data_IF_017942825311
#
_entry.id   IF_017942825311
#
_cell.length_a   1.000
_cell.length_b   1.000
_cell.length_c   1.000
_cell.angle_alpha   90.00
_cell.angle_beta   90.00
_cell.angle_gamma   90.00
#
_symmetry.space_group_name_H-M   'P 1'
#
loop_
_entity.id
_entity.type
_entity.pdbx_description
1 polymer ?
#
# COMPACT_ATOMS: atom_id res chain seq x y z
N UNK A 1 -6.25 -9.09 3.92
CA UNK A 1 -6.22 -7.75 3.43
C UNK A 1 -4.90 -8.02 3.40
N UNK A 2 -3.98 -6.93 2.48
CA UNK A 2 -3.04 -6.98 2.23
C UNK A 2 -2.59 -5.30 1.92
N UNK A 3 -1.64 -5.43 3.01
CA UNK A 3 -1.19 -3.61 3.22
C UNK A 3 0.09 -3.82 2.90
N UNK A 4 0.64 -2.50 2.04
CA UNK A 4 1.62 -2.56 0.78
C UNK A 4 2.66 -0.98 1.62
N UNK A 5 3.88 -1.55 2.94
CA UNK A 5 5.03 -0.48 3.49
C UNK A 5 5.57 -0.09 2.49
N UNK A 6 6.40 1.08 2.41
CA UNK A 6 6.98 1.21 1.37
C UNK A 6 7.22 2.83 0.70
N UNK A 7 8.14 3.39 0.41
CA UNK A 7 8.65 4.73 -0.33
C UNK A 7 7.69 4.97 -0.98
N UNK A 8 7.02 6.44 -2.10
CA UNK A 8 6.94 6.21 -2.81
C UNK A 8 8.14 6.21 -3.95
N UNK A 9 7.84 5.90 -4.73
CA UNK A 9 8.75 4.98 -5.75
C UNK A 9 9.54 3.72 -5.68
N UNK A 10 8.68 2.79 -4.26
CA UNK A 10 9.03 1.70 -4.14
C UNK A 10 8.78 0.10 -5.04
N UNK A 11 7.31 0.88 -6.01
CA UNK A 11 7.11 -0.25 -6.95
C UNK A 11 6.05 -1.43 -6.23
N UNK A 12 5.46 -0.18 -5.43
CA UNK A 12 3.99 -0.75 -4.49
C UNK A 12 3.04 -0.82 -5.60
N UNK A 13 2.60 0.16 -6.31
CA UNK A 13 1.73 -0.23 -7.23
C UNK A 13 1.21 -1.48 -7.89
N UNK A 14 2.94 -1.44 -9.25
CA UNK A 14 3.36 -2.67 -9.61
C UNK A 14 3.00 -4.61 -8.80
N UNK A 15 3.33 -4.45 -7.78
CA UNK A 15 3.17 -5.17 -6.92
C UNK A 15 1.36 -5.38 -6.58
N UNK A 16 1.14 -4.29 -6.03
CA UNK A 16 -0.48 -4.54 -6.08
C UNK A 16 -1.20 -5.21 -7.11
N UNK A 17 -0.60 -4.74 -8.28
CA UNK A 17 -1.24 -4.92 -9.48
C UNK A 17 -1.37 -6.75 -9.76
N UNK A 18 -0.11 -6.82 -9.79
CA UNK A 18 0.47 -8.35 -9.78
C UNK A 18 -0.14 -9.31 -8.99
N UNK A 19 -0.23 -9.48 -7.72
CA UNK A 19 -1.32 -9.62 -6.38
C UNK A 19 -2.36 -9.85 -6.96
N UNK A 20 -2.97 -8.81 -7.36
CA UNK A 20 -4.86 -8.41 -7.59
C UNK A 20 -4.92 -9.55 -9.24
N UNK A 21 -3.78 -9.53 -10.02
CA UNK A 21 -3.84 -11.12 -10.78
C UNK A 21 -4.35 -12.20 -10.78
N UNK A 22 -3.74 -12.37 -9.23
CA UNK A 22 -2.84 -13.99 -8.95
C UNK A 22 -4.36 -13.54 -7.73
N UNK A 23 -4.76 -13.51 -7.50
CA UNK A 23 -5.74 -13.37 -5.85
C UNK A 23 -7.38 -13.14 -6.80
N UNK A 24 -7.80 -14.10 -7.28
CA UNK A 24 -9.48 -14.11 -8.17
C UNK A 24 -10.14 -13.32 -7.18
N UNK A 25 -10.79 -12.28 -7.58
CA UNK A 25 -11.79 -11.08 -6.92
C UNK A 25 -10.96 -10.56 -5.88
N UNK A 26 -10.08 -9.75 -5.80
CA UNK A 26 -9.04 -8.79 -5.18
C UNK A 26 -10.07 -7.27 -5.67
N UNK A 27 -9.50 -6.78 -4.81
CA UNK A 27 -9.99 -5.11 -4.93
C UNK A 27 -8.60 -4.76 -4.54
N UNK A 28 -8.15 -3.81 -5.42
CA UNK A 28 -7.25 -2.54 -5.10
C UNK A 28 -7.86 -1.50 -4.97
N UNK A 29 -7.43 -0.75 -3.65
CA UNK A 29 -7.97 0.46 -3.25
C UNK A 29 -6.56 1.26 -3.35
N UNK A 30 -6.76 1.69 -4.63
CA UNK A 30 -5.88 3.08 -4.61
C UNK A 30 -5.62 4.41 -4.52
N UNK A 31 -5.22 4.65 -3.68
CA UNK A 31 -5.69 6.04 -2.71
C UNK A 31 -6.10 7.17 -3.71
N UNK A 32 -4.78 7.24 -5.15
CA UNK A 32 -5.01 8.55 -5.73
C UNK A 32 -5.64 8.66 -6.79
N UNK A 33 -6.32 7.09 -7.14
CA UNK A 33 -7.95 7.50 -7.58
C UNK A 33 -8.97 7.69 -6.54
N UNK A 34 -9.29 7.24 -5.46
CA UNK A 34 -10.20 7.80 -4.61
C UNK A 34 -9.86 9.14 -3.81
N UNK A 35 -8.67 9.68 -4.29
CA UNK A 35 -8.67 11.12 -3.63
C UNK A 35 -9.05 11.93 -5.12
N UNK A 36 -9.22 11.56 -6.23
CA UNK A 36 -9.36 12.16 -7.50
C UNK A 36 -10.90 12.41 -7.27
N UNK A 37 -11.40 10.89 -7.26
CA UNK A 37 -13.21 11.02 -7.11
C UNK A 37 -13.91 11.71 -5.95
N UNK A 38 -12.98 12.16 -4.93
CA UNK A 38 -13.62 13.07 -3.86
C UNK A 38 -13.02 14.01 -3.48
N UNK A 39 -11.87 14.65 -4.37
CA UNK A 39 -11.70 15.95 -4.52
C UNK A 39 -10.94 15.72 -5.95
N UNK A 40 -11.63 17.18 -6.51
CA UNK A 40 -11.87 17.54 -8.05
C UNK A 40 -11.50 19.21 -8.09
N UNK A 41 -10.87 20.05 -8.43
CA UNK A 41 -9.08 20.03 -8.34
C UNK A 41 -8.79 19.27 -6.34
N UNK A 42 -7.35 18.73 -6.79
CA UNK A 42 -7.61 17.81 -5.31
C UNK A 42 -6.13 19.77 -4.33
N UNK A 43 -6.47 19.02 -3.49
CA UNK A 43 -5.03 20.29 -2.95
C UNK A 43 -4.14 19.93 -1.95
N UNK A 44 -3.97 18.42 -1.96
CA UNK A 44 -3.33 17.95 -1.61
C UNK A 44 -3.20 17.81 -0.26
N UNK A 45 -3.46 18.43 0.79
CA UNK A 45 -3.54 18.44 1.99
C UNK A 45 -3.62 17.72 3.14
N UNK A 46 -2.71 17.86 4.23
CA UNK A 46 -3.32 16.23 5.10
C UNK A 46 -4.83 15.81 5.91
N UNK A 47 -5.46 16.94 5.65
CA UNK A 47 -6.95 16.86 5.75
C UNK A 47 -7.68 16.35 4.92
N UNK A 48 -7.44 16.36 2.98
CA UNK A 48 -7.79 15.75 2.16
C UNK A 48 -7.19 14.14 2.46
N UNK A 49 -5.98 14.16 3.15
CA UNK A 49 -5.46 12.54 3.50
C UNK A 49 -6.30 12.17 3.99
N UNK A 50 -6.54 12.34 5.14
CA UNK A 50 -7.23 11.90 6.40
C UNK A 50 -8.41 11.39 5.94
N UNK A 51 -9.01 12.49 5.04
CA UNK A 51 -10.25 11.60 4.68
C UNK A 51 -10.18 10.44 3.76
N UNK A 52 -9.19 10.93 2.18
CA UNK A 52 -9.07 9.62 1.56
C UNK A 52 -8.84 8.42 2.22
N UNK A 53 -7.88 8.25 3.35
CA UNK A 53 -7.52 7.22 4.20
C UNK A 53 -8.75 6.43 4.80
N UNK A 54 -9.28 7.41 5.42
CA UNK A 54 -10.89 7.21 5.90
C UNK A 54 -11.86 6.40 4.97
N UNK A 55 -11.98 6.97 3.52
CA UNK A 55 -12.79 6.42 3.35
C UNK A 55 -11.74 5.18 2.36
N UNK A 56 -11.00 4.67 1.82
CA UNK A 56 -10.13 3.52 2.19
C UNK A 56 -10.32 2.62 3.10
N UNK A 57 -10.78 2.72 4.18
CA UNK A 57 -10.92 1.99 5.32
C UNK A 57 -12.44 1.66 5.54
N UNK A 58 -13.25 2.40 4.93
CA UNK A 58 -14.59 1.57 5.00
C UNK A 58 -15.13 1.23 3.81
N UNK A 59 -14.25 1.26 2.60
CA UNK A 59 -14.23 0.28 1.64
C UNK A 59 -13.69 -0.48 2.02
N UNK A 60 -12.55 -1.21 2.22
CA UNK A 60 -11.71 -2.19 2.59
C UNK A 60 -13.50 -2.98 3.97
N UNK A 61 -13.48 -2.33 5.30
CA UNK A 61 -14.34 -2.67 5.92
C UNK A 61 -15.64 -3.41 4.97
N UNK A 62 -16.17 -2.93 4.02
CA UNK A 62 -17.37 -3.26 2.91
C UNK A 62 -17.04 -4.50 2.46
N UNK A 63 -15.52 -4.52 1.61
CA UNK A 63 -14.93 -5.82 0.92
C UNK A 63 -15.24 -7.10 1.89
N UNK A 64 -14.40 -6.77 2.97
CA UNK A 64 -13.82 -7.80 3.65
C UNK A 64 -15.39 -8.74 4.37
N UNK A 65 -16.38 -7.44 4.93
CA UNK A 65 -17.82 -8.29 5.01
C UNK A 65 -18.26 -9.41 4.19
N UNK A 66 -17.65 -8.98 3.14
CA UNK A 66 -18.03 -10.42 1.48
C UNK A 66 -16.68 -11.41 1.58
N UNK A 67 -16.42 -11.30 2.25
CA UNK A 67 -15.20 -12.66 1.54
C UNK A 67 -14.52 -12.05 0.63
N UNK A 68 -14.10 -10.62 0.28
CA UNK A 68 -13.27 -10.15 -0.48
C UNK A 68 -11.56 -10.05 -0.30
N UNK A 69 -11.06 -10.41 -0.69
CA UNK A 69 -9.10 -9.66 -1.04
C UNK A 69 -9.02 -8.19 -1.11
N UNK A 70 -8.58 -7.26 -0.40
CA UNK A 70 -8.12 -6.35 -0.20
C UNK A 70 -6.89 -6.11 -0.37
N UNK A 71 -6.54 -5.35 -1.23
CA UNK A 71 -5.10 -4.70 -1.41
C UNK A 71 -5.20 -3.06 -1.28
N UNK A 72 -4.46 -2.19 -0.59
CA UNK A 72 -4.15 -0.95 -0.66
C UNK A 72 -2.79 -0.51 -1.24
N UNK A 73 -3.45 0.42 -2.45
CA UNK A 73 -2.05 0.86 -2.81
C UNK A 73 -2.46 2.47 -3.00
N UNK A 74 -0.79 2.75 -3.08
CA UNK A 74 -0.99 4.67 -3.10
C UNK A 74 -0.54 5.21 -1.93
N UNK A 75 -1.15 4.06 -1.02
CA UNK A 75 -0.21 4.72 0.34
C UNK A 75 1.02 4.53 0.70
N UNK A 76 1.97 4.98 2.40
CA UNK A 76 3.11 4.45 2.23
C UNK A 76 3.19 3.95 3.67
N UNK A 77 2.33 3.75 4.33
CA UNK A 77 1.81 3.23 5.66
C UNK A 77 2.96 3.72 6.32
N UNK A 78 3.45 4.99 6.33
CA UNK A 78 4.77 5.65 7.08
C UNK A 78 4.39 5.65 8.36
N UNK A 79 3.35 5.41 8.82
CA UNK A 79 3.15 5.25 10.63
C UNK A 79 2.66 4.25 11.09
N UNK A 80 2.95 3.43 11.86
CA UNK A 80 2.65 2.42 12.82
C UNK A 80 0.81 2.37 13.13
N UNK A 81 0.37 3.62 13.31
CA UNK A 81 -0.96 3.63 13.54
C UNK A 81 -2.28 3.64 12.29
N UNK A 82 -1.12 3.89 11.04
CA UNK A 82 -1.72 3.62 9.82
C UNK A 82 -1.99 2.51 9.68
N UNK A 83 -1.04 0.94 9.71
CA UNK A 83 -1.00 -0.20 9.58
C UNK A 83 -1.81 -0.50 10.74
N UNK A 84 -2.46 0.07 12.13
CA UNK A 84 -2.73 -0.66 13.11
C UNK A 84 -4.12 -0.38 12.88
N UNK A 85 -4.67 0.97 12.24
CA UNK A 85 -6.05 1.35 11.60
C UNK A 85 -6.68 0.07 10.66
N UNK A 86 -6.29 -0.18 9.32
CA UNK A 86 -6.10 -1.53 8.63
C UNK A 86 -6.53 -2.94 9.52
N UNK A 87 -5.46 -3.16 10.53
CA UNK A 87 -5.22 -4.61 11.21
C UNK A 87 -6.75 -4.04 12.08
N UNK A 88 -7.04 -3.15 12.78
CA UNK A 88 -8.72 -2.98 13.28
C UNK A 88 -9.30 -3.48 12.30
N UNK A 89 -9.57 -2.85 10.75
CA UNK A 89 -10.69 -3.29 10.25
C UNK A 89 -10.54 -4.44 9.42
N UNK A 90 -9.81 -5.36 9.61
CA UNK A 90 -9.56 -6.69 9.34
C UNK A 90 -10.09 -7.59 10.22
N UNK A 91 -9.72 -7.04 11.63
CA UNK A 91 -9.93 -8.10 12.69
C UNK A 91 -11.43 -8.11 12.75
N UNK A 92 -12.34 -6.85 13.06
CA UNK A 92 -13.34 -6.46 12.66
C UNK A 92 -14.67 -7.19 11.80
N UNK A 93 -13.74 -7.32 10.55
CA UNK A 93 -14.43 -8.54 9.56
C UNK A 93 -13.90 -9.81 9.68
N UNK A 94 -13.59 -10.33 10.72
CA UNK A 94 -12.92 -11.72 10.79
C UNK A 94 -12.04 -12.18 10.13
N UNK A 95 -10.84 -11.19 9.44
CA UNK A 95 -10.04 -11.00 7.89
C UNK A 95 -8.77 -11.02 8.86
N UNK A 96 -7.34 -11.76 8.11
CA UNK A 96 -5.96 -11.41 8.20
C UNK A 96 -5.74 -10.47 7.91
N UNK A 97 -4.29 -9.77 8.39
CA UNK A 97 -3.48 -8.60 7.33
C UNK A 97 -1.90 -9.41 6.91
N UNK A 98 -1.84 -9.32 5.29
CA UNK A 98 -0.66 -9.84 5.36
C UNK A 98 -0.22 -8.21 5.09
N UNK A 99 0.86 -8.02 6.11
CA UNK A 99 2.03 -6.66 5.77
C UNK A 99 2.92 -7.02 5.26
N UNK A 100 3.56 -6.50 4.10
CA UNK A 100 4.75 -6.61 2.90
C UNK A 100 5.51 -5.03 2.88
N UNK A 101 6.63 -5.15 3.87
CA UNK A 101 7.82 -4.16 3.60
C UNK A 101 8.45 -4.34 2.14
N UNK A 102 7.87 -2.84 1.05
CA UNK A 102 8.44 -2.98 0.42
C UNK A 102 10.02 -2.36 0.43
N UNK A 103 10.54 -2.84 0.35
CA UNK A 103 12.29 -2.30 0.93
C UNK A 103 13.05 -2.13 -0.92
N UNK A 104 13.85 -0.48 -0.64
CA UNK A 104 14.12 -0.61 -1.72
C UNK A 104 15.41 0.99 -1.39
N UNK A 105 16.68 0.68 -1.73
CA UNK A 105 17.71 1.88 -1.55
C UNK A 105 17.15 3.19 -1.49
N UNK A 106 17.27 4.64 -1.09
CA UNK A 106 16.47 5.26 -1.02
C UNK A 106 17.13 6.38 -2.42
N UNK A 107 18.04 6.11 -2.90
CA UNK A 107 18.51 6.96 -4.11
C UNK A 107 17.78 5.87 -5.38
N UNK A 108 17.29 4.47 -5.10
CA UNK A 108 16.38 4.04 -6.44
C UNK A 108 15.00 4.69 -6.31
N UNK A 109 14.38 4.45 -5.14
CA UNK A 109 13.51 5.49 -4.88
C UNK A 109 13.01 6.68 -5.94
N UNK A 110 13.86 7.25 -5.42
CA UNK A 110 14.10 9.10 -5.69
C UNK A 110 14.37 8.46 -7.71
N UNK A 111 15.21 7.94 -7.88
CA UNK A 111 15.29 7.97 -9.57
C UNK A 111 13.96 7.10 -10.13
N UNK A 112 13.51 6.14 -9.81
CA UNK A 112 12.10 5.72 -9.86
C UNK A 112 11.01 6.91 -10.12
N UNK A 113 11.15 7.89 -9.03
CA UNK A 113 9.80 8.89 -8.73
C UNK A 113 10.54 10.08 -10.08
N UNK A 114 11.61 10.10 -9.87
CA UNK A 114 11.94 11.68 -11.16
C UNK A 114 11.99 10.95 -12.38
N UNK A 115 12.23 9.43 -12.67
CA UNK A 115 12.13 9.28 -14.20
C UNK A 115 10.24 8.66 -14.16
N UNK A 116 9.27 8.92 -13.39
CA UNK A 116 7.87 8.57 -13.84
C UNK A 116 7.04 9.98 -14.92
N UNK A 117 6.81 9.84 -15.47
CA UNK A 117 6.30 11.25 -16.55
C UNK A 117 4.86 11.08 -16.07
N UNK A 118 4.32 9.99 -15.82
CA UNK A 118 2.39 10.34 -15.77
C UNK A 118 2.45 9.60 -14.78
N UNK A 119 2.01 10.45 -13.44
CA UNK A 119 1.63 10.25 -12.49
C UNK A 119 0.39 10.93 -11.68
N UNK A 120 -0.67 10.07 -11.51
CA UNK A 120 -2.01 10.99 -11.45
C UNK A 120 -1.74 11.84 -9.72
N UNK A 121 -0.92 11.39 -8.73
CA UNK A 121 -0.29 12.46 -8.17
C UNK A 121 0.90 13.85 -8.72
N UNK A 122 0.01 14.69 -8.27
CA UNK A 122 1.38 15.84 -9.13
C UNK A 122 2.27 16.63 -8.21
N UNK A 123 2.38 15.79 -6.81
CA UNK A 123 3.31 16.33 -5.71
C UNK A 123 4.38 15.57 -5.56
N UNK A 124 4.52 14.44 -6.71
CA UNK A 124 5.33 13.83 -5.69
C UNK A 124 7.14 14.09 -6.60
N UNK A 125 7.96 13.89 -5.64
CA UNK A 125 9.35 14.80 -6.21
C UNK A 125 10.58 13.86 -5.08
N UNK A 126 11.50 14.16 -5.23
CA UNK A 126 12.47 13.68 -4.62
C UNK A 126 12.58 14.10 -2.97
N UNK A 127 12.24 15.30 -2.54
CA UNK A 127 11.68 16.35 -1.17
C UNK A 127 10.82 14.80 -0.58
N UNK A 128 9.85 14.77 -1.13
CA UNK A 128 8.58 13.89 -0.62
C UNK A 128 9.20 12.54 0.12
N UNK A 129 10.00 12.23 -1.31
CA UNK A 129 10.32 10.74 -0.72
C UNK A 129 11.68 10.67 0.24
N UNK A 130 12.37 11.62 0.43
CA UNK A 130 13.05 11.89 1.55
C UNK A 130 12.59 12.17 2.96
N UNK A 131 11.36 12.96 3.00
CA UNK A 131 11.03 13.50 4.08
C UNK A 131 10.28 12.00 4.70
N UNK A 132 9.39 11.28 3.91
CA UNK A 132 8.50 10.22 3.89
C UNK A 132 9.72 8.98 4.57
N UNK A 133 11.34 9.41 3.69
CA UNK A 133 11.90 8.00 4.33
C UNK A 133 12.35 8.23 5.76
N UNK A 134 12.37 9.85 6.15
CA UNK A 134 12.79 10.45 7.58
C UNK A 134 11.66 10.07 8.53
N UNK A 135 10.33 9.76 8.27
CA UNK A 135 9.26 9.51 8.76
C UNK A 135 9.16 8.28 9.12
N UNK A 136 9.35 7.36 8.41
CA UNK A 136 8.83 5.83 8.10
C UNK A 136 9.39 5.44 9.73
N UNK A 137 8.51 4.89 10.26
CA UNK A 137 8.14 3.69 11.07
C UNK A 137 8.20 2.12 10.57
N UNK A 138 9.24 1.55 11.42
CA UNK A 138 8.97 0.20 11.03
C UNK A 138 7.48 -0.35 11.39
N UNK A 139 7.03 -1.70 10.76
CA UNK A 139 5.73 -1.95 11.04
C UNK A 139 5.64 -2.62 12.96
N UNK A 140 5.44 -2.75 13.35
CA UNK A 140 4.81 -3.70 14.58
C UNK A 140 4.09 -5.07 14.12
N UNK A 141 4.28 -6.25 15.04
CA UNK A 141 3.95 -7.30 14.58
C UNK A 141 4.65 -8.20 13.48
N UNK A 142 4.27 -9.01 12.78
CA UNK A 142 4.56 -10.06 11.70
C UNK A 142 4.74 -9.20 10.85
N UNK A 143 5.57 -9.09 9.85
CA UNK A 143 5.89 -8.66 8.03
C UNK A 143 6.80 -9.91 7.50
N UNK A 144 6.58 -9.32 6.22
CA UNK A 144 7.29 -9.85 5.38
C UNK A 144 8.02 -8.73 4.65
N UNK A 145 9.53 -8.93 4.64
CA UNK A 145 10.24 -7.78 3.68
C UNK A 145 10.33 -8.26 2.14
N UNK A 146 10.26 -7.53 1.58
CA UNK A 146 10.47 -7.81 0.22
C UNK A 146 11.59 -6.67 -0.64
N UNK A 147 12.54 -7.06 -1.23
CA UNK A 147 13.47 -6.26 -1.54
C UNK A 147 13.32 -6.15 -3.13
N UNK A 148 12.41 -4.69 -3.40
CA UNK A 148 12.57 -4.36 -4.40
C UNK A 148 13.06 -3.83 -5.75
N UNK A 149 14.63 -4.60 -5.61
CA UNK A 149 15.47 -4.43 -6.59
C UNK A 149 15.53 -5.77 -7.20
N UNK A 150 15.04 -6.48 -6.59
CA UNK A 150 14.75 -8.30 -6.67
C UNK A 150 13.99 -8.39 -8.15
N UNK A 151 13.91 -9.33 -8.70
CA UNK A 151 13.11 -10.13 -10.04
C UNK A 151 11.18 -9.66 -9.69
N UNK A 152 10.75 -9.20 -10.35
CA UNK A 152 8.91 -8.95 -9.86
C UNK A 152 8.37 -10.42 -10.39
N UNK A 153 9.08 -10.85 -10.70
CA UNK A 153 8.12 -12.75 -10.58
C UNK A 153 8.47 -13.07 -9.19
N UNK A 154 9.43 -13.45 -9.20
CA UNK A 154 9.74 -13.75 -7.78
C UNK A 154 9.28 -12.81 -6.30
N UNK A 155 9.74 -11.53 -6.15
CA UNK A 155 8.57 -10.32 -5.89
C UNK A 155 7.04 -11.51 -5.37
N UNK A 156 6.51 -11.45 -6.56
CA UNK A 156 5.55 -11.92 -6.22
C UNK A 156 4.78 -13.09 -5.73
N UNK A 157 5.59 -14.44 -5.78
CA UNK A 157 5.70 -15.49 -5.33
C UNK A 157 5.97 -15.82 -3.70
N UNK A 158 7.01 -14.50 -3.45
CA UNK A 158 7.07 -14.39 -2.00
C UNK A 158 6.19 -14.20 -1.05
N UNK A 159 5.81 -12.64 -1.67
CA UNK A 159 4.47 -12.29 -1.38
C UNK A 159 3.17 -13.21 -1.07
N UNK A 160 3.09 -13.77 -2.26
CA UNK A 160 1.56 -15.14 -2.89
C UNK A 160 1.82 -16.13 -1.15
N UNK A 161 3.51 -16.65 -1.38
CA UNK A 161 3.43 -17.62 -0.45
C UNK A 161 3.15 -17.33 1.09
N UNK A 162 3.58 -15.77 1.59
CA UNK A 162 3.20 -15.58 2.51
C UNK A 162 1.74 -15.21 2.90
N UNK A 163 1.08 -14.65 2.02
CA UNK A 163 -0.42 -14.70 2.18
C UNK A 163 -1.07 -16.07 2.13
N UNK A 164 -0.29 -17.40 1.65
CA UNK A 164 -1.04 -18.37 2.15
C UNK A 164 -0.79 -18.93 3.14
N UNK A 165 0.65 -19.12 3.62
CA UNK A 165 0.79 -19.47 5.16
C UNK A 165 -0.23 -18.53 6.12
N UNK A 166 -0.44 -17.12 5.77
CA UNK A 166 -1.05 -17.04 7.05
C UNK A 166 -2.88 -16.85 6.80
N UNK A 167 -2.96 -17.76 6.01
CA UNK A 167 -4.87 -18.02 4.97
C UNK A 167 -4.66 -19.80 5.70
N UNK A 168 -3.60 -20.08 5.80
CA UNK A 168 -3.84 -21.87 6.65
C UNK A 168 -3.62 -21.86 7.89
N UNK A 169 -3.36 -20.76 8.93
CA UNK A 169 -3.62 -20.83 10.16
C UNK A 169 -5.08 -20.15 10.88
#
# INVERSE_FOLDING_TARGET
>A
MIVLVGLPGAGKSTLAEALARRLPGARVLDKDKVRHVLFDPCDYTSAERDVVFAAMLDAARYHLGRDRIVVFDGLTFSRRSQVAAAEAVAHDAGAFVAVLVCDVPLEVAIARVEAADDHLAANRDAQVVRRVAAEMEEPSGDYLTLDMTSDPERLVDQAMAYVEELAGE
#
